data_IF_689130864710
#
_entry.id   IF_689130864710
#
_cell.length_a   1.000
_cell.length_b   1.000
_cell.length_c   1.000
_cell.angle_alpha   90.00
_cell.angle_beta   90.00
_cell.angle_gamma   90.00
#
_symmetry.space_group_name_H-M   'P 1'
#
loop_
_entity.id
_entity.type
_entity.pdbx_description
1 polymer ?
#
# COMPACT_ATOMS: atom_id res chain seq x y z
N UNK A 1 9.31 -12.17 -6.40
CA UNK A 1 8.67 -11.11 -5.93
C UNK A 1 7.41 -11.66 -7.36
N UNK A 2 6.04 -11.60 -6.69
CA UNK A 2 5.18 -12.25 -7.69
C UNK A 2 4.60 -11.53 -8.75
N UNK A 3 5.30 -10.92 -9.43
CA UNK A 3 5.15 -10.44 -11.23
C UNK A 3 3.64 -9.71 -10.67
N UNK A 4 3.51 -9.39 -12.09
CA UNK A 4 1.71 -8.92 -12.73
C UNK A 4 0.86 -10.28 -12.24
N UNK A 5 -0.30 -10.04 -11.04
CA UNK A 5 -1.39 -10.90 -10.70
C UNK A 5 -2.51 -10.93 -11.61
N UNK A 6 -2.68 -11.95 -12.14
CA UNK A 6 -4.08 -12.41 -12.78
C UNK A 6 -4.51 -13.59 -12.23
N UNK A 7 -5.92 -13.49 -12.45
CA UNK A 7 -7.28 -14.79 -12.08
C UNK A 7 -7.16 -15.60 -12.76
N UNK A 8 -7.22 -16.89 -12.65
CA UNK A 8 -7.13 -18.01 -13.06
C UNK A 8 -8.07 -18.99 -12.36
N UNK A 9 -9.29 -18.69 -13.14
CA UNK A 9 -10.13 -19.61 -12.56
C UNK A 9 -10.86 -19.11 -11.28
N UNK A 10 -10.42 -20.12 -9.76
CA UNK A 10 -10.85 -19.42 -8.61
C UNK A 10 -9.53 -19.28 -7.92
N UNK A 11 -8.74 -18.97 -8.46
CA UNK A 11 -7.23 -18.81 -7.80
C UNK A 11 -6.09 -17.90 -8.21
N UNK A 12 -5.90 -16.73 -7.26
CA UNK A 12 -4.70 -16.18 -7.70
C UNK A 12 -3.59 -16.39 -8.62
N UNK A 13 -2.92 -16.32 -9.24
CA UNK A 13 -1.82 -16.88 -10.06
C UNK A 13 -0.84 -15.46 -9.83
N UNK A 14 0.56 -15.76 -10.27
CA UNK A 14 1.52 -14.79 -10.80
C UNK A 14 1.92 -15.10 -12.37
N UNK A 15 2.85 -13.83 -12.89
CA UNK A 15 3.29 -14.13 -14.02
C UNK A 15 3.53 -14.96 -14.88
N UNK A 16 4.20 -16.11 -13.89
CA UNK A 16 4.61 -17.85 -14.30
C UNK A 16 3.32 -18.83 -14.19
N UNK A 17 2.51 -18.32 -14.17
CA UNK A 17 0.80 -19.21 -13.48
C UNK A 17 1.35 -19.86 -12.18
N UNK A 18 1.71 -19.39 -11.66
CA UNK A 18 2.14 -19.98 -10.22
C UNK A 18 1.10 -19.89 -8.86
N UNK A 19 0.13 -20.37 -8.68
CA UNK A 19 -0.86 -20.26 -7.47
C UNK A 19 -0.04 -18.77 -6.42
N UNK A 20 -0.47 -17.70 -6.23
CA UNK A 20 -0.25 -16.62 -5.18
C UNK A 20 -1.19 -16.99 -4.14
N UNK A 21 -0.87 -16.59 -2.57
CA UNK A 21 -1.55 -15.86 -1.32
C UNK A 21 -1.19 -14.95 -0.64
N UNK A 22 -2.00 -13.83 -1.22
CA UNK A 22 -1.21 -12.49 -0.17
C UNK A 22 -2.17 -12.51 1.21
N UNK A 23 -1.37 -12.19 2.09
CA UNK A 23 -1.24 -12.03 3.41
C UNK A 23 -0.71 -10.82 3.76
N UNK A 24 -1.50 -10.09 4.90
CA UNK A 24 -0.93 -8.75 5.15
C UNK A 24 -2.25 -7.63 5.56
N UNK A 25 -1.47 -6.59 6.04
CA UNK A 25 -2.59 -5.72 6.88
C UNK A 25 -3.00 -4.64 6.14
N UNK A 26 -4.81 -4.08 6.98
CA UNK A 26 -5.01 -2.98 6.77
C UNK A 26 -4.65 -1.81 7.31
N UNK A 27 -4.54 -0.92 6.98
CA UNK A 27 -4.19 0.59 7.75
C UNK A 27 -5.35 1.27 8.08
N UNK A 28 -5.34 1.47 9.48
CA UNK A 28 -7.06 2.30 9.71
C UNK A 28 -7.20 3.42 9.03
N UNK A 29 -8.25 3.86 8.99
CA UNK A 29 -9.39 4.91 8.55
C UNK A 29 -8.18 6.39 8.26
N UNK A 30 -7.95 6.57 6.81
CA UNK A 30 -6.76 8.17 6.88
C UNK A 30 -6.86 8.84 7.45
N UNK A 31 -8.43 9.41 7.60
CA UNK A 31 -8.70 10.67 8.66
C UNK A 31 -8.38 10.23 10.03
N UNK A 32 -8.45 9.68 10.63
CA UNK A 32 -8.01 9.28 11.93
C UNK A 32 -6.60 8.40 12.27
N UNK A 33 -5.87 7.88 11.11
CA UNK A 33 -4.73 7.40 11.06
C UNK A 33 -3.47 8.12 10.51
N UNK A 34 -3.75 9.15 10.30
CA UNK A 34 -2.64 10.02 9.26
C UNK A 34 -1.25 9.70 9.90
N UNK A 35 -0.62 9.52 10.78
CA UNK A 35 0.34 9.39 11.30
C UNK A 35 1.10 7.92 10.79
N UNK A 36 0.57 7.29 10.77
CA UNK A 36 0.46 6.03 9.81
C UNK A 36 0.70 5.61 8.57
N UNK A 37 0.31 6.41 7.57
CA UNK A 37 0.49 6.58 6.31
C UNK A 37 2.08 7.31 5.50
N UNK A 38 2.73 6.67 6.51
CA UNK A 38 4.34 7.08 5.85
C UNK A 38 5.01 5.61 5.52
N UNK A 39 6.07 5.92 4.76
CA UNK A 39 7.48 5.05 4.45
C UNK A 39 7.70 4.52 5.60
N UNK A 40 8.04 4.99 6.72
CA UNK A 40 8.94 4.13 7.61
C UNK A 40 7.51 2.95 7.95
N UNK A 41 6.67 3.43 8.43
CA UNK A 41 5.32 2.80 9.05
C UNK A 41 5.00 1.46 7.76
N UNK A 42 4.99 1.53 6.39
CA UNK A 42 5.29 0.39 5.26
C UNK A 42 6.39 -0.67 5.67
N UNK A 43 7.50 0.32 5.52
CA UNK A 43 8.50 -0.17 6.07
C UNK A 43 8.52 -1.88 7.05
N UNK A 44 8.04 -0.97 8.41
CA UNK A 44 8.07 -1.41 8.80
C UNK A 44 7.40 -3.04 9.34
N UNK A 45 5.99 -2.91 8.09
CA UNK A 45 4.83 -3.82 7.94
C UNK A 45 5.60 -5.10 7.14
N UNK A 46 6.68 -4.59 6.39
CA UNK A 46 7.30 -5.36 5.07
C UNK A 46 7.99 -6.34 5.86
N UNK A 47 9.48 -5.61 6.44
CA UNK A 47 10.47 -6.26 7.12
C UNK A 47 10.03 -6.77 8.42
N UNK A 48 9.14 -6.29 9.14
CA UNK A 48 8.63 -7.05 10.70
C UNK A 48 7.69 -8.45 10.99
N UNK A 49 6.47 -7.69 10.13
CA UNK A 49 5.22 -8.07 10.07
C UNK A 49 5.65 -9.01 8.71
N UNK A 50 6.28 -9.30 7.61
CA UNK A 50 6.24 -9.75 6.71
C UNK A 50 4.84 -9.61 5.72
N UNK A 51 4.62 -8.48 5.74
CA UNK A 51 3.01 -7.99 4.84
C UNK A 51 3.37 -8.53 3.17
N UNK A 52 3.18 -8.97 2.57
CA UNK A 52 2.70 -9.10 0.94
C UNK A 52 1.81 -8.14 0.55
N UNK A 53 0.80 -7.55 1.01
CA UNK A 53 0.21 -7.12 0.80
C UNK A 53 -0.41 -6.18 1.95
N UNK A 54 -0.35 -4.21 1.55
CA UNK A 54 -0.99 -3.57 2.70
C UNK A 54 -2.01 -2.68 1.77
N UNK A 55 -3.58 -2.60 2.66
CA UNK A 55 -4.41 -1.99 2.09
C UNK A 55 -4.56 -0.55 2.48
N UNK A 56 -4.38 0.17 1.60
CA UNK A 56 -4.74 1.74 2.85
C UNK A 56 -6.21 1.92 2.50
N UNK A 57 -6.94 2.02 3.47
CA UNK A 57 -8.05 2.38 3.98
C UNK A 57 -8.51 4.00 3.84
N UNK A 58 -9.24 4.63 2.79
CA UNK A 58 -9.33 5.75 2.52
C UNK A 58 -10.71 6.02 3.04
N UNK A 59 -10.54 6.76 3.94
CA UNK A 59 -11.83 7.61 4.46
C UNK A 59 -12.86 8.48 2.72
N UNK A 60 -14.02 8.47 2.35
CA UNK A 60 -14.71 9.19 1.45
C UNK A 60 -15.47 10.62 1.68
N UNK A 61 -16.14 10.56 3.18
CA UNK A 61 -17.21 11.02 3.85
C UNK A 61 -17.12 12.47 4.00
N UNK A 62 -17.44 13.30 3.35
CA UNK A 62 -17.78 14.79 3.75
C UNK A 62 -17.65 15.40 5.04
N UNK A 63 -18.39 14.46 5.55
CA UNK A 63 -19.01 15.20 7.43
C UNK A 63 -17.86 14.56 8.33
N UNK A 64 -16.91 13.85 7.98
CA UNK A 64 -16.02 12.89 9.11
C UNK A 64 -14.25 13.57 8.74
N UNK A 65 -13.83 14.47 8.11
CA UNK A 65 -12.88 14.63 7.39
C UNK A 65 -12.15 14.11 6.74
N UNK A 66 -13.09 13.22 5.51
CA UNK A 66 -12.95 12.25 4.46
C UNK A 66 -11.89 12.75 3.37
N UNK A 67 -12.25 11.95 2.41
CA UNK A 67 -11.05 12.63 1.07
C UNK A 67 -12.18 13.73 0.72
N UNK A 68 -13.50 14.09 0.78
CA UNK A 68 -14.23 15.25 -0.39
C UNK A 68 -14.08 16.66 0.50
N UNK A 69 -13.73 17.13 2.03
CA UNK A 69 -13.22 17.64 2.52
C UNK A 69 -11.51 17.82 2.87
N UNK A 70 -10.72 17.29 2.27
CA UNK A 70 -9.61 17.81 2.60
C UNK A 70 -8.26 17.10 1.23
N UNK A 71 -8.73 16.79 0.18
CA UNK A 71 -8.62 16.00 -0.87
C UNK A 71 -6.75 16.21 -1.41
N UNK A 72 -6.42 17.05 -1.03
CA UNK A 72 -4.94 17.26 -1.77
C UNK A 72 -3.81 16.31 -0.33
N UNK A 73 -4.57 16.48 0.58
CA UNK A 73 -3.71 15.94 2.31
C UNK A 73 -3.45 14.35 1.95
N UNK A 74 -5.28 14.05 1.88
CA UNK A 74 -5.01 12.70 2.17
C UNK A 74 -4.72 11.35 0.91
N UNK A 75 -5.06 12.30 -0.65
CA UNK A 75 -4.43 12.13 -1.21
C UNK A 75 -2.94 11.71 -1.57
N UNK A 76 -2.64 12.19 -0.78
CA UNK A 76 -0.74 12.79 -0.34
C UNK A 76 -0.45 11.49 0.06
N UNK A 77 -1.34 11.29 1.71
CA UNK A 77 -1.11 10.45 2.54
C UNK A 77 -0.91 8.61 1.74
N UNK A 78 -1.64 8.38 1.08
CA UNK A 78 -1.80 7.86 -0.03
C UNK A 78 -1.21 7.21 -1.02
N UNK A 79 -0.70 8.16 -1.51
CA UNK A 79 0.44 8.49 -2.81
C UNK A 79 2.04 8.15 -2.01
N UNK A 80 2.16 8.93 -1.05
CA UNK A 80 3.38 8.30 0.39
C UNK A 80 3.34 6.84 0.27
N UNK A 81 2.16 5.84 0.78
CA UNK A 81 2.19 4.86 0.81
C UNK A 81 2.43 3.92 -0.93
N UNK A 82 1.96 4.26 -1.70
CA UNK A 82 2.22 3.81 -2.72
C UNK A 82 3.94 3.99 -3.24
N UNK A 83 4.24 5.10 -3.26
CA UNK A 83 5.65 5.35 -3.59
C UNK A 83 6.94 4.66 -2.59
N UNK A 84 6.56 4.40 -1.02
CA UNK A 84 7.20 3.69 -0.78
C UNK A 84 7.52 2.16 -1.32
N UNK A 85 6.72 1.84 -2.30
CA UNK A 85 7.24 0.53 -3.07
C UNK A 85 7.81 0.59 -4.10
N UNK A 86 7.77 2.09 -4.71
CA UNK A 86 8.85 2.31 -5.68
C UNK A 86 10.22 2.36 -5.21
N UNK A 87 10.07 3.31 -3.63
CA UNK A 87 10.71 2.92 -3.16
C UNK A 87 11.57 2.30 -2.27
N UNK A 88 11.48 1.16 -2.29
CA UNK A 88 11.65 -0.42 -1.54
C UNK A 88 12.46 -1.00 -2.64
N UNK A 89 11.95 -0.85 -4.02
CA UNK A 89 12.89 -0.94 -5.13
C UNK A 89 14.15 -0.51 -5.73
N UNK A 90 13.84 1.02 -5.41
CA UNK A 90 15.05 1.69 -4.88
C UNK A 90 16.21 1.58 -3.95
N UNK A 91 15.99 1.00 -3.29
CA UNK A 91 16.69 0.65 -1.95
C UNK A 91 17.56 -0.01 -1.92
N UNK A 92 17.55 -0.88 -3.38
CA UNK A 92 18.59 -1.63 -3.88
C UNK A 92 19.42 -1.37 -5.00
N UNK A 93 18.79 -0.20 -5.57
CA UNK A 93 19.52 0.77 -6.88
C UNK A 93 19.33 2.25 -6.64
N UNK A 94 19.90 2.77 -6.01
CA UNK A 94 20.50 4.38 -6.08
C UNK A 94 19.45 5.24 -7.05
N UNK A 95 18.11 5.61 -6.70
CA UNK A 95 17.53 6.51 -7.71
C UNK A 95 17.68 8.19 -7.35
N UNK A 96 18.89 8.73 -8.34
CA UNK A 96 18.81 10.19 -8.05
C UNK A 96 17.97 10.54 -8.78
N UNK A 97 17.66 12.30 -8.94
CA UNK A 97 16.54 13.11 -9.19
C UNK A 97 17.31 12.99 -10.83
#
# INVERSE_FOLDING_TARGET
MFGALRIQGNKFVDENNYPVQLKGMSLYWSQWSTPFYNANTLKYLVSNIKSSIIRAAMGVQQDMDGYLDGESTRIQAVRSSYDCRRCCYCQSHVCHH
#
